data_IF_756138772473
#
_entry.id   IF_756138772473
#
_cell.length_a   1.000
_cell.length_b   1.000
_cell.length_c   1.000
_cell.angle_alpha   90.00
_cell.angle_beta   90.00
_cell.angle_gamma   90.00
#
_symmetry.space_group_name_H-M   'P 1'
#
loop_
_entity.id
_entity.type
_entity.pdbx_description
1 polymer ?
#
# COMPACT_ATOMS: atom_id res chain seq x y z
N UNK A 1 5.31 -19.44 -20.08
CA UNK A 1 6.52 -19.06 -20.23
C UNK A 1 7.48 -19.54 -19.10
N UNK A 2 8.65 -19.95 -19.24
CA UNK A 2 9.70 -20.97 -18.82
C UNK A 2 10.26 -19.50 -17.55
N UNK A 3 10.57 -19.78 -16.40
CA UNK A 3 10.49 -18.61 -15.37
C UNK A 3 12.30 -18.14 -15.93
N UNK A 4 12.42 -17.25 -16.35
CA UNK A 4 13.87 -16.59 -16.77
C UNK A 4 14.78 -15.95 -15.59
N UNK A 5 14.10 -16.28 -14.47
CA UNK A 5 14.52 -15.98 -13.18
C UNK A 5 14.42 -16.91 -12.10
N UNK A 6 14.89 -17.61 -11.57
CA UNK A 6 14.35 -19.06 -10.61
C UNK A 6 14.00 -18.44 -9.31
N UNK A 7 12.93 -17.49 -9.01
CA UNK A 7 12.82 -17.11 -7.77
C UNK A 7 11.97 -18.11 -7.14
N UNK A 8 12.26 -18.64 -5.93
CA UNK A 8 11.97 -19.37 -4.92
C UNK A 8 11.55 -18.60 -3.77
N UNK A 9 12.08 -17.48 -3.49
CA UNK A 9 11.36 -16.91 -2.15
C UNK A 9 11.23 -15.69 -2.50
N UNK A 10 9.91 -15.07 -1.93
CA UNK A 10 9.46 -13.73 -2.34
C UNK A 10 9.20 -12.59 -0.81
N UNK A 11 9.96 -11.47 -0.74
CA UNK A 11 9.62 -10.90 0.61
C UNK A 11 8.94 -9.97 -0.11
N UNK A 12 7.48 -9.75 0.48
CA UNK A 12 6.49 -8.79 0.62
C UNK A 12 6.09 -7.58 1.35
N UNK A 13 6.36 -6.07 1.67
CA UNK A 13 6.37 -5.18 2.47
C UNK A 13 4.89 -4.16 2.26
N UNK A 14 3.80 -4.18 2.82
CA UNK A 14 2.52 -3.12 2.89
C UNK A 14 3.51 -1.87 3.78
N UNK A 15 3.01 -1.04 2.84
CA UNK A 15 2.86 0.27 3.73
C UNK A 15 2.05 0.39 4.78
N UNK A 16 2.49 0.72 6.00
CA UNK A 16 1.61 0.93 7.65
C UNK A 16 0.79 2.02 7.13
N UNK A 17 0.38 2.66 6.58
CA UNK A 17 -0.28 3.94 5.99
C UNK A 17 -2.20 3.11 5.78
N UNK A 18 -2.66 2.53 6.43
CA UNK A 18 -3.74 1.77 7.20
C UNK A 18 -3.93 0.89 6.27
N UNK A 19 -4.81 -0.24 6.40
CA UNK A 19 -5.49 -1.52 5.92
C UNK A 19 -5.33 -1.40 4.65
N UNK A 20 -5.32 -0.81 3.52
CA UNK A 20 -5.49 -1.16 2.67
C UNK A 20 -4.21 -1.29 1.72
N UNK A 21 -2.83 -1.20 1.97
CA UNK A 21 -1.67 -1.83 1.66
C UNK A 21 -1.87 -2.81 1.67
N UNK A 22 -2.16 -3.59 3.14
CA UNK A 22 -2.08 -5.22 3.27
C UNK A 22 -2.73 -5.73 2.58
N UNK A 23 -4.52 -5.75 2.67
CA UNK A 23 -5.23 -5.86 1.71
C UNK A 23 -4.97 -5.92 0.24
N UNK A 24 -4.01 -5.06 -0.63
CA UNK A 24 -4.03 -5.14 -1.47
C UNK A 24 -3.05 -6.02 -1.98
N UNK A 25 -2.29 -6.34 -1.14
CA UNK A 25 -1.00 -7.63 -1.18
C UNK A 25 -1.72 -9.02 -1.38
N UNK A 26 -2.33 -9.01 -0.36
CA UNK A 26 -3.21 -10.27 -0.29
C UNK A 26 -3.31 -10.90 -1.61
N UNK A 27 -4.21 -10.48 -2.44
CA UNK A 27 -3.75 -11.37 -3.75
C UNK A 27 -2.86 -11.65 -4.48
N UNK A 28 -1.42 -11.00 -4.52
CA UNK A 28 0.19 -10.88 -4.94
C UNK A 28 1.08 -12.13 -3.94
N UNK A 29 -0.02 -12.14 -2.62
CA UNK A 29 0.97 -13.34 -1.75
C UNK A 29 0.43 -14.72 -2.30
N UNK A 30 -1.04 -14.31 -2.50
CA UNK A 30 -2.21 -15.71 -3.01
C UNK A 30 -1.33 -16.53 -4.61
N UNK A 31 -1.10 -15.25 -5.51
CA UNK A 31 -0.54 -15.70 -6.58
C UNK A 31 1.08 -16.29 -6.58
N UNK A 32 1.86 -15.82 -5.86
CA UNK A 32 3.17 -16.63 -5.20
C UNK A 32 2.96 -17.65 -5.05
N UNK A 33 2.33 -17.72 -3.79
CA UNK A 33 1.74 -19.10 -3.59
C UNK A 33 0.77 -20.45 -4.74
N UNK A 34 0.37 -19.94 -5.40
CA UNK A 34 -0.23 -20.43 -6.45
C UNK A 34 0.85 -21.25 -7.70
N UNK A 35 2.25 -20.37 -7.13
CA UNK A 35 3.53 -20.78 -8.06
C UNK A 35 4.37 -21.66 -7.46
N UNK A 36 4.20 -21.92 -5.97
CA UNK A 36 5.26 -22.37 -5.46
C UNK A 36 6.11 -21.90 -4.89
N UNK A 37 6.05 -20.81 -4.79
CA UNK A 37 6.97 -19.21 -4.54
C UNK A 37 6.64 -18.74 -2.67
N UNK A 38 7.85 -19.27 -1.97
CA UNK A 38 8.12 -19.31 -0.52
C UNK A 38 7.79 -17.62 -0.65
N UNK A 39 6.69 -17.08 0.49
CA UNK A 39 6.44 -16.02 0.54
C UNK A 39 6.70 -15.50 1.98
N UNK A 40 7.82 -14.43 2.10
CA UNK A 40 7.61 -14.01 3.41
C UNK A 40 7.44 -12.70 3.13
N UNK A 41 6.54 -11.87 4.43
CA UNK A 41 5.71 -11.03 4.69
C UNK A 41 6.66 -9.73 5.62
N UNK A 42 6.82 -8.66 5.27
CA UNK A 42 7.31 -7.92 6.67
C UNK A 42 6.34 -6.82 6.41
N UNK A 43 5.89 -6.90 7.88
CA UNK A 43 4.94 -6.10 8.47
C UNK A 43 5.03 -6.08 9.79
N UNK A 44 3.92 -4.62 10.53
CA UNK A 44 3.96 -4.76 12.04
C UNK A 44 2.20 -3.93 12.17
N UNK A 45 1.93 -4.36 13.67
CA UNK A 45 0.78 -3.74 14.29
C UNK A 45 -0.50 -4.63 13.36
N UNK A 46 -1.36 -3.64 13.22
CA UNK A 46 -2.47 -3.83 12.38
C UNK A 46 -2.55 -4.40 11.14
N UNK A 47 -1.60 -3.90 10.14
CA UNK A 47 -1.24 -5.17 8.99
C UNK A 47 -0.75 -6.49 9.13
N UNK A 48 0.28 -6.31 10.19
CA UNK A 48 0.09 -8.01 10.43
C UNK A 48 -0.46 -8.98 11.16
N UNK A 49 -1.55 -8.36 12.37
CA UNK A 49 -2.47 -8.63 12.49
C UNK A 49 -3.31 -10.01 11.61
N UNK A 50 -4.03 -8.63 10.55
CA UNK A 50 -4.46 -8.88 9.14
C UNK A 50 -3.96 -9.76 8.75
N UNK A 51 -2.43 -9.80 8.70
CA UNK A 51 -2.15 -10.88 7.37
C UNK A 51 -1.98 -12.06 7.59
N UNK A 52 -1.89 -12.33 9.10
CA UNK A 52 -1.72 -13.35 9.78
C UNK A 52 -2.81 -14.17 9.77
N UNK A 53 -3.79 -13.07 10.14
CA UNK A 53 -5.59 -13.83 9.97
C UNK A 53 -5.23 -14.38 8.62
N UNK A 54 -5.58 -13.96 7.58
CA UNK A 54 -5.79 -14.46 6.16
C UNK A 54 -4.57 -15.37 6.04
N UNK A 55 -3.21 -15.57 6.43
CA UNK A 55 -2.44 -16.53 5.90
C UNK A 55 -1.48 -16.94 7.17
N UNK A 56 -2.01 -17.32 8.27
CA UNK A 56 -1.10 -18.02 9.48
C UNK A 56 -0.27 -19.05 9.70
N UNK A 57 0.35 -19.56 8.16
CA UNK A 57 1.13 -20.27 8.12
C UNK A 57 2.68 -19.52 7.38
N UNK A 58 1.68 -18.24 7.10
CA UNK A 58 3.15 -17.51 6.50
C UNK A 58 4.26 -17.03 7.44
N UNK A 59 5.54 -17.25 7.26
CA UNK A 59 6.18 -16.37 8.24
C UNK A 59 6.14 -14.69 8.20
N UNK A 60 6.22 -13.77 8.91
CA UNK A 60 6.02 -12.09 9.39
C UNK A 60 7.33 -12.02 9.96
N UNK A 61 8.09 -10.93 9.39
CA UNK A 61 9.54 -10.04 9.75
C UNK A 61 8.80 -9.08 10.38
N UNK A 62 9.08 -8.63 11.47
CA UNK A 62 8.52 -7.40 12.07
C UNK A 62 9.48 -6.34 10.82
N UNK A 63 8.83 -5.50 10.64
CA UNK A 63 9.04 -3.80 10.06
C UNK A 63 8.54 -2.47 10.22
N UNK A 64 9.31 -1.91 11.06
CA UNK A 64 9.15 -0.52 11.17
C UNK A 64 8.32 0.14 10.44
N UNK A 65 7.00 0.60 10.98
CA UNK A 65 6.72 1.47 9.52
C UNK A 65 7.01 3.20 9.65
N UNK A 66 6.42 3.67 8.99
CA UNK A 66 6.73 5.25 8.58
C UNK A 66 6.31 6.24 10.02
N UNK A 67 4.99 5.65 10.35
CA UNK A 67 4.15 6.10 11.93
C UNK A 67 4.04 7.86 10.93
N UNK A 68 3.76 8.61 10.03
CA UNK A 68 3.42 9.78 9.50
C UNK A 68 2.01 10.19 10.64
N UNK A 69 2.56 11.13 11.00
CA UNK A 69 1.20 12.09 11.90
C UNK A 69 0.64 12.99 10.82
N UNK A 70 -0.81 13.04 10.52
CA UNK A 70 -1.89 13.87 10.06
C UNK A 70 -2.35 15.06 11.01
N UNK A 71 -1.92 16.32 10.55
CA UNK A 71 -2.23 17.49 11.07
C UNK A 71 -3.57 17.74 10.77
N UNK A 72 -4.51 17.79 12.12
CA UNK A 72 -6.19 18.20 12.05
C UNK A 72 -6.43 19.17 11.32
N UNK A 73 -5.69 20.28 10.63
CA UNK A 73 -5.86 21.36 10.06
C UNK A 73 -5.24 21.25 8.61
N UNK A 74 -6.16 21.15 7.74
CA UNK A 74 -5.51 21.56 6.28
C UNK A 74 -4.62 22.35 5.96
N UNK A 75 -4.24 23.34 6.60
CA UNK A 75 -3.40 24.53 6.27
C UNK A 75 -2.22 23.80 7.32
N UNK A 76 -2.30 23.61 8.27
CA UNK A 76 -0.92 22.94 8.97
C UNK A 76 -0.36 21.59 8.53
N UNK A 77 -1.31 21.28 7.50
CA UNK A 77 -0.73 19.65 7.33
C UNK A 77 0.43 19.75 5.78
N UNK A 78 0.85 20.42 4.75
CA UNK A 78 1.91 20.87 4.36
C UNK A 78 3.14 21.22 5.01
N UNK A 79 2.70 21.96 6.08
CA UNK A 79 3.95 22.18 7.39
C UNK A 79 4.32 21.08 8.27
N UNK A 80 2.94 20.17 8.36
CA UNK A 80 3.54 19.01 9.55
C UNK A 80 4.15 17.96 8.76
N UNK A 81 3.97 17.90 7.21
CA UNK A 81 4.69 16.98 6.26
C UNK A 81 5.85 17.10 6.30
N UNK A 82 6.43 18.76 5.98
CA UNK A 82 7.67 19.07 5.77
C UNK A 82 8.46 18.58 7.16
N UNK A 83 8.37 18.99 8.41
CA UNK A 83 9.04 18.54 9.27
C UNK A 83 8.87 17.10 9.43
N UNK A 84 8.49 16.58 8.81
CA UNK A 84 8.50 15.01 8.45
C UNK A 84 9.60 14.28 8.32
N UNK A 85 10.07 14.92 7.18
CA UNK A 85 11.02 14.95 5.83
C UNK A 85 12.25 14.15 6.43
N UNK A 86 12.69 14.70 7.39
CA UNK A 86 14.28 14.32 8.03
C UNK A 86 13.80 12.68 8.70
N UNK A 87 12.33 12.65 9.36
CA UNK A 87 12.26 11.32 10.03
C UNK A 87 12.21 10.22 8.91
N UNK A 88 11.35 10.45 7.47
CA UNK A 88 11.01 9.79 6.39
C UNK A 88 12.18 9.46 6.01
N UNK A 89 12.75 10.09 5.61
CA UNK A 89 14.37 9.98 5.22
C UNK A 89 15.15 9.00 6.15
N UNK A 90 15.38 9.21 7.92
CA UNK A 90 15.78 8.34 8.10
C UNK A 90 15.26 6.85 8.15
N UNK A 91 13.51 6.73 8.33
CA UNK A 91 13.50 5.56 8.07
C UNK A 91 13.94 5.02 6.99
N UNK A 92 13.56 5.35 5.62
CA UNK A 92 14.34 4.78 4.32
C UNK A 92 15.44 4.48 4.65
N UNK A 93 16.36 5.09 5.54
CA UNK A 93 17.89 4.36 5.40
C UNK A 93 17.31 3.21 6.68
N UNK A 94 16.71 3.14 7.52
CA UNK A 94 16.85 2.18 8.47
C UNK A 94 16.17 0.84 7.50
N UNK A 95 15.49 0.93 6.64
CA UNK A 95 14.80 -0.24 6.39
C UNK A 95 16.01 -0.63 4.49
N UNK A 96 16.66 0.23 4.32
CA UNK A 96 17.85 -0.37 3.27
C UNK A 96 19.00 -1.33 4.36
N UNK A 97 19.07 -0.65 5.28
CA UNK A 97 19.96 -1.62 6.42
C UNK A 97 19.10 -3.01 6.71
N UNK A 98 17.79 -2.61 6.97
CA UNK A 98 17.35 -3.71 7.58
C UNK A 98 17.22 -4.77 6.30
N UNK A 99 16.67 -4.32 5.01
CA UNK A 99 16.44 -5.44 4.08
C UNK A 99 17.69 -6.13 3.54
N UNK A 100 19.43 -5.43 3.82
CA UNK A 100 20.57 -6.14 3.85
C UNK A 100 20.06 -7.71 4.35
N UNK A 101 20.35 -7.24 5.81
CA UNK A 101 20.34 -8.38 6.70
C UNK A 101 19.26 -9.86 5.82
N UNK A 102 17.97 -9.21 6.15
CA UNK A 102 17.37 -9.87 5.81
C UNK A 102 16.79 -10.72 4.76
N UNK A 103 17.66 -9.96 3.60
CA UNK A 103 17.87 -10.90 2.21
C UNK A 103 18.87 -12.02 2.03
N UNK A 104 19.88 -11.56 3.26
CA UNK A 104 20.85 -12.96 3.43
C UNK A 104 20.55 -13.77 4.08
N UNK A 105 20.11 -13.33 4.99
CA UNK A 105 19.39 -14.42 6.03
C UNK A 105 18.28 -15.56 5.72
N UNK A 106 17.67 -15.03 4.59
CA UNK A 106 15.98 -15.58 4.32
C UNK A 106 16.36 -16.05 2.84
N UNK A 107 17.50 -15.85 2.30
CA UNK A 107 17.79 -15.85 1.03
C UNK A 107 16.73 -15.36 -0.25
N UNK A 108 16.30 -14.21 -0.30
CA UNK A 108 15.39 -13.45 -0.70
C UNK A 108 15.78 -13.30 -2.35
N UNK A 109 15.01 -13.88 -3.03
CA UNK A 109 15.35 -13.48 -4.77
C UNK A 109 15.00 -12.95 -5.13
N UNK A 110 13.83 -12.19 -4.83
CA UNK A 110 12.74 -10.89 -5.08
C UNK A 110 11.74 -10.08 -3.90
N UNK A 111 11.98 -9.08 -4.17
CA UNK A 111 11.50 -7.94 -3.38
C UNK A 111 10.44 -7.41 -3.82
N UNK A 112 9.13 -6.94 -3.22
CA UNK A 112 8.00 -6.47 -3.32
C UNK A 112 7.94 -5.53 -2.76
N UNK A 113 7.96 -4.29 -2.49
CA UNK A 113 7.79 -3.35 -1.68
C UNK A 113 6.42 -2.24 -2.26
N UNK A 114 5.14 -2.21 -1.30
CA UNK A 114 4.27 -1.50 -1.52
C UNK A 114 4.39 -0.28 -1.01
N UNK A 115 5.07 0.92 -1.32
CA UNK A 115 5.09 2.19 -1.05
C UNK A 115 5.87 2.06 0.08
N UNK A 116 6.92 1.71 0.17
CA UNK A 116 8.31 1.50 1.00
C UNK A 116 9.46 2.15 0.17
N UNK A 117 10.05 3.08 0.08
CA UNK A 117 10.96 3.32 -0.48
C UNK A 117 12.09 3.28 -0.43
N UNK A 118 12.75 2.73 1.46
CA UNK A 118 13.99 1.66 1.64
C UNK A 118 14.00 0.68 0.90
N UNK A 119 13.21 -0.06 0.33
CA UNK A 119 13.19 -1.65 0.57
C UNK A 119 13.76 -1.75 -1.38
N UNK A 120 14.55 -1.44 -1.34
CA UNK A 120 15.44 -1.62 -2.78
C UNK A 120 16.80 -1.95 -2.58
N UNK A 121 16.74 -2.92 -3.37
CA UNK A 121 18.18 -3.98 -3.37
C UNK A 121 19.08 -3.58 -4.74
N UNK A 122 20.48 -3.42 -4.21
CA UNK A 122 21.57 -3.39 -5.85
C UNK A 122 21.61 -4.49 -6.72
N UNK A 123 21.75 -5.74 -6.18
CA UNK A 123 21.55 -7.45 -6.82
C UNK A 123 20.12 -7.68 -6.65
N UNK A 124 19.62 -7.84 -5.75
CA UNK A 124 18.11 -8.57 -5.73
C UNK A 124 17.05 -7.59 -6.44
N UNK A 125 16.14 -8.32 -7.56
CA UNK A 125 15.76 -7.16 -8.07
C UNK A 125 14.11 -7.19 -7.25
N UNK A 126 13.71 -5.80 -7.26
CA UNK A 126 12.73 -5.02 -6.30
C UNK A 126 11.80 -4.40 -7.13
N UNK A 127 10.20 -4.95 -6.88
CA UNK A 127 9.17 -3.94 -7.65
C UNK A 127 8.79 -3.16 -6.92
N UNK A 128 8.94 -1.83 -6.96
CA UNK A 128 7.97 -1.07 -6.31
C UNK A 128 6.15 -0.65 -6.36
N UNK A 129 5.25 -0.85 -5.79
CA UNK A 129 3.99 -0.71 -5.89
C UNK A 129 3.45 0.42 -5.85
N UNK A 130 3.02 1.14 -6.62
CA UNK A 130 2.21 2.41 -5.89
C UNK A 130 1.27 2.74 -7.15
N UNK A 131 0.24 3.33 -6.86
CA UNK A 131 -1.00 4.19 -7.76
C UNK A 131 -0.80 5.79 -7.61
N UNK A 132 0.35 6.19 -7.06
CA UNK A 132 0.05 7.88 -7.20
C UNK A 132 1.85 8.06 -7.38
N UNK A 133 2.07 7.68 -8.99
CA UNK A 133 3.06 8.72 -9.90
C UNK A 133 3.04 10.03 -9.51
N UNK A 134 1.86 10.31 -9.14
CA UNK A 134 2.01 11.64 -9.35
C UNK A 134 1.79 12.64 -8.13
N UNK A 135 2.28 13.24 -7.11
CA UNK A 135 1.45 13.31 -5.72
C UNK A 135 1.22 14.90 -5.85
N UNK A 136 -0.18 15.35 -5.51
CA UNK A 136 -0.80 16.36 -5.66
C UNK A 136 -0.34 17.37 -5.03
N UNK A 137 -0.29 18.54 -5.76
CA UNK A 137 0.08 20.00 -4.62
C UNK A 137 -0.52 20.80 -4.91
N UNK A 138 -0.91 22.42 -4.38
CA UNK A 138 -1.93 23.25 -4.68
C UNK A 138 -1.42 24.12 -5.80
N UNK A 139 0.13 23.96 -5.80
CA UNK A 139 0.60 24.49 -6.72
C UNK A 139 1.60 23.82 -7.73
N UNK A 140 1.62 24.17 -9.26
CA UNK A 140 2.40 23.48 -10.27
C UNK A 140 3.51 22.98 -9.90
N UNK A 141 4.29 24.28 -9.60
CA UNK A 141 5.91 24.14 -9.40
C UNK A 141 6.05 22.93 -7.93
N UNK A 142 5.02 22.99 -7.08
CA UNK A 142 5.00 22.18 -6.09
C UNK A 142 5.20 20.63 -6.40
N UNK A 143 4.32 20.31 -7.21
CA UNK A 143 3.84 19.27 -7.79
C UNK A 143 5.14 18.26 -8.78
N UNK A 144 5.82 19.63 -9.16
CA UNK A 144 7.01 19.08 -10.14
C UNK A 144 8.30 18.81 -9.34
N UNK A 145 8.36 19.10 -7.88
CA UNK A 145 9.25 18.82 -6.92
C UNK A 145 8.89 18.03 -6.48
N UNK A 146 7.98 17.50 -5.72
CA UNK A 146 7.27 16.08 -5.41
C UNK A 146 7.02 15.12 -6.28
N UNK A 147 6.79 15.64 -7.72
CA UNK A 147 7.15 14.13 -9.04
C UNK A 147 8.98 13.73 -9.03
N UNK A 148 9.53 14.68 -8.84
CA UNK A 148 10.93 14.53 -9.04
C UNK A 148 11.12 13.80 -7.87
N UNK A 149 11.11 14.30 -6.75
CA UNK A 149 11.57 13.33 -5.13
C UNK A 149 11.02 11.64 -5.24
N UNK A 150 9.90 11.95 -5.93
CA UNK A 150 8.77 10.36 -5.81
C UNK A 150 9.68 10.01 -6.86
N UNK A 151 9.90 9.54 -8.13
CA UNK A 151 10.73 9.42 -8.92
C UNK A 151 12.25 9.29 -8.74
N UNK A 152 13.08 9.92 -7.77
CA UNK A 152 14.22 9.66 -7.37
C UNK A 152 14.43 7.84 -6.93
N UNK A 153 13.30 7.90 -5.88
CA UNK A 153 12.69 6.89 -4.81
C UNK A 153 12.96 5.92 -6.24
N UNK A 154 11.72 5.87 -6.97
CA UNK A 154 11.04 5.12 -7.91
C UNK A 154 12.18 4.32 -8.70
N UNK A 155 13.01 5.39 -8.82
CA UNK A 155 13.88 5.32 -10.15
C UNK A 155 15.32 3.92 -9.87
N UNK A 156 15.20 3.52 -8.32
CA UNK A 156 15.86 3.11 -7.58
C UNK A 156 15.70 1.17 -7.35
N UNK A 157 14.47 0.83 -7.94
CA UNK A 157 13.55 -0.08 -8.03
C UNK A 157 13.98 -0.60 -9.51
N UNK A 158 13.94 -2.28 -9.44
CA UNK A 158 13.86 -2.87 -10.67
C UNK A 158 12.77 -2.37 -11.87
N UNK A 159 11.67 -2.48 -11.56
CA UNK A 159 10.11 -2.12 -11.84
C UNK A 159 9.22 -1.52 -10.85
N UNK A 160 8.22 -1.16 -11.23
CA UNK A 160 7.22 -0.36 -10.67
C UNK A 160 5.38 -0.96 -11.47
N UNK A 161 4.91 -1.11 -10.60
CA UNK A 161 3.68 -2.01 -10.59
C UNK A 161 2.65 -0.90 -9.95
N UNK A 162 1.60 -0.42 -10.89
CA UNK A 162 0.56 0.61 -10.82
C UNK A 162 -0.68 -0.69 -10.76
N UNK A 163 -1.39 -0.56 -9.61
CA UNK A 163 -2.56 -1.21 -9.62
C UNK A 163 -3.32 -0.55 -9.71
N UNK A 164 -3.85 -0.13 -11.38
CA UNK A 164 -4.88 0.28 -11.70
C UNK A 164 -5.13 -0.03 -13.24
N UNK A 165 -6.08 -0.08 -13.75
CA UNK A 165 -5.99 0.10 -15.21
C UNK A 165 -5.52 0.63 -15.89
N UNK A 166 -5.10 0.16 -17.18
CA UNK A 166 -3.69 0.73 -18.58
C UNK A 166 -4.47 2.08 -19.37
N UNK A 167 -5.85 1.44 -19.46
CA UNK A 167 -6.37 2.26 -20.01
C UNK A 167 -6.80 4.31 -19.17
N UNK A 168 -6.26 4.78 -20.07
CA UNK A 168 -6.81 6.17 -19.34
C UNK A 168 -7.89 6.36 -19.67
N UNK A 169 -8.68 7.12 -18.37
CA UNK A 169 -7.85 8.03 -17.25
C UNK A 169 -7.62 6.84 -16.13
N UNK A 170 -8.20 5.65 -16.36
CA UNK A 170 -8.38 4.74 -15.03
C UNK A 170 -8.91 5.26 -14.04
N UNK A 171 -8.89 4.33 -12.74
CA UNK A 171 -9.66 4.69 -11.27
C UNK A 171 -9.40 5.85 -10.29
N UNK A 172 -7.40 5.75 -10.68
CA UNK A 172 -6.46 6.45 -9.51
C UNK A 172 -6.40 7.83 -10.71
N UNK A 173 -7.01 7.89 -11.98
CA UNK A 173 -7.18 9.39 -12.87
C UNK A 173 -5.38 9.96 -13.33
N UNK A 174 -5.41 11.12 -12.93
CA UNK A 174 -3.99 11.57 -13.13
C UNK A 174 -3.10 11.05 -12.27
N UNK A 175 -2.91 10.49 -11.37
CA UNK A 175 -2.69 10.25 -10.24
C UNK A 175 -1.56 9.16 -10.65
N UNK A 176 -2.08 7.98 -11.34
CA UNK A 176 -1.22 6.75 -12.18
C UNK A 176 -1.25 7.09 -13.50
N UNK A 177 -1.68 7.81 -13.97
CA UNK A 177 -1.39 8.44 -15.63
C UNK A 177 -0.58 9.59 -15.73
N UNK A 178 0.70 9.64 -15.57
CA UNK A 178 1.28 10.98 -15.46
C UNK A 178 1.67 11.18 -16.84
N UNK A 179 1.92 12.28 -17.68
CA UNK A 179 2.46 12.91 -18.66
C UNK A 179 4.39 12.02 -19.28
N UNK A 180 4.92 11.95 -17.93
CA UNK A 180 5.95 12.01 -17.83
C UNK A 180 5.88 10.49 -17.20
N UNK A 181 6.83 9.64 -17.09
CA UNK A 181 6.51 8.23 -16.52
C UNK A 181 8.24 8.24 -15.85
N UNK A 182 8.13 7.29 -14.59
CA UNK A 182 9.72 7.26 -14.04
C UNK A 182 10.85 6.15 -15.08
N UNK A 183 11.68 6.62 -15.25
CA UNK A 183 12.70 5.77 -15.97
C UNK A 183 12.84 4.45 -15.88
N UNK A 184 12.03 4.10 -14.54
CA UNK A 184 12.18 2.00 -14.83
C UNK A 184 10.63 1.63 -15.36
N UNK A 185 10.81 0.46 -15.65
CA UNK A 185 9.16 -0.50 -16.33
C UNK A 185 8.36 -0.05 -15.61
N UNK A 186 7.20 0.00 -16.36
CA UNK A 186 5.84 0.40 -15.42
C UNK A 186 4.86 -0.33 -15.95
N UNK A 187 4.52 -1.10 -14.85
CA UNK A 187 3.70 -2.11 -15.43
C UNK A 187 1.87 -1.95 -14.90
N UNK A 188 1.02 -2.01 -15.34
CA UNK A 188 -0.49 -1.57 -14.75
C UNK A 188 -0.88 -2.98 -14.40
N UNK A 189 -1.46 -3.17 -13.33
CA UNK A 189 -1.76 -4.28 -12.59
C UNK A 189 -3.32 -4.45 -12.61
N UNK A 190 -3.93 -4.08 -13.09
CA UNK A 190 -5.46 -3.68 -12.69
C UNK A 190 -5.65 -3.69 -11.19
N UNK A 191 -6.82 -3.97 -10.83
CA UNK A 191 -7.19 -3.62 -9.22
C UNK A 191 -7.05 -5.04 -8.67
N UNK A 192 -6.39 -4.60 -7.67
CA UNK A 192 -5.74 -5.65 -6.35
C UNK A 192 -6.70 -6.07 -5.36
N UNK A 193 -7.97 -6.78 -5.86
CA UNK A 193 -8.72 -7.08 -4.60
C UNK A 193 -8.98 -8.58 -4.19
N UNK A 194 -8.68 -8.23 -2.95
CA UNK A 194 -9.10 -9.77 -2.27
C UNK A 194 -10.36 -10.46 -2.09
N UNK A 195 -10.83 -9.80 -3.08
CA UNK A 195 -12.72 -10.53 -3.29
C UNK A 195 -13.19 -10.86 -4.58
N UNK A 196 -13.78 -12.12 -4.51
CA UNK A 196 -14.07 -12.77 -5.72
C UNK A 196 -15.59 -12.26 -5.40
N UNK A 197 -16.05 -12.18 -6.99
CA UNK A 197 -17.76 -12.09 -7.24
C UNK A 197 -18.43 -13.16 -6.63
N UNK A 198 -19.42 -13.39 -5.79
CA UNK A 198 -20.27 -14.17 -5.30
C UNK A 198 -21.89 -13.87 -5.41
N UNK A 199 -22.46 -14.64 -6.07
CA UNK A 199 -23.81 -14.20 -6.00
C UNK A 199 -24.64 -14.49 -4.98
N UNK A 200 -25.41 -13.71 -4.34
CA UNK A 200 -25.73 -13.57 -3.10
C UNK A 200 -27.13 -12.61 -3.58
N UNK A 201 -27.91 -13.39 -2.58
CA UNK A 201 -29.49 -12.45 -2.02
C UNK A 201 -29.07 -11.07 -1.91
N UNK A 202 -29.84 -10.02 -1.88
CA UNK A 202 -29.84 -8.46 -1.23
C UNK A 202 -30.44 -8.81 0.29
N UNK A 203 -29.30 -8.73 1.07
CA UNK A 203 -30.05 -8.62 2.23
C UNK A 203 -30.34 -7.27 2.76
N UNK A 204 -29.16 -5.88 2.40
CA UNK A 204 -29.43 -4.70 3.08
C UNK A 204 -29.45 -3.84 2.18
N UNK A 205 -30.02 -2.79 2.10
CA UNK A 205 -30.47 -1.67 1.36
C UNK A 205 -29.31 -1.34 0.88
N UNK A 206 -28.36 -0.76 2.09
CA UNK A 206 -27.20 -0.44 1.31
C UNK A 206 -25.87 -0.20 2.38
N UNK A 207 -24.72 -0.61 2.46
CA UNK A 207 -23.87 -0.62 3.29
C UNK A 207 -22.76 0.32 3.38
N UNK A 208 -22.40 0.80 4.29
CA UNK A 208 -21.30 2.29 4.83
C UNK A 208 -20.18 1.20 5.17
N UNK A 209 -19.22 1.91 4.27
CA UNK A 209 -17.93 1.02 4.39
C UNK A 209 -17.13 2.04 5.15
N UNK A 210 -16.38 2.28 6.06
CA UNK A 210 -16.11 3.60 6.70
C UNK A 210 -14.42 2.70 6.46
N UNK A 211 -13.46 4.15 6.32
CA UNK A 211 -12.09 3.51 6.28
C UNK A 211 -11.69 4.97 6.06
N UNK A 212 -9.80 5.03 6.34
CA UNK A 212 -9.44 6.36 6.88
C UNK A 212 -8.35 6.75 8.09
N UNK A 213 -7.50 7.42 8.67
CA UNK A 213 -6.68 7.51 9.43
C UNK A 213 -7.67 8.51 10.56
N UNK A 214 -7.20 7.64 11.90
CA UNK A 214 -7.91 8.12 13.34
C UNK A 214 -7.39 9.87 13.38
N UNK A 215 -8.02 10.64 13.74
CA UNK A 215 -9.52 10.56 14.14
C UNK A 215 -10.16 10.86 13.45
N UNK A 216 -10.42 10.88 12.09
CA UNK A 216 -11.35 11.36 10.85
C UNK A 216 -12.07 10.32 10.46
N UNK A 217 -12.20 9.48 10.91
CA UNK A 217 -12.47 7.94 10.77
C UNK A 217 -13.95 8.22 11.92
N UNK A 218 -13.17 8.07 12.88
CA UNK A 218 -14.05 8.36 14.36
C UNK A 218 -15.07 8.88 14.22
N UNK A 219 -15.04 10.68 13.64
CA UNK A 219 -15.57 11.87 13.76
C UNK A 219 -16.76 11.56 12.95
N UNK A 220 -16.64 11.05 11.45
CA UNK A 220 -17.27 10.44 10.35
C UNK A 220 -18.46 9.46 11.05
N UNK A 221 -17.91 8.47 11.56
CA UNK A 221 -18.56 7.39 12.38
C UNK A 221 -19.94 7.98 13.20
N UNK A 222 -19.10 9.04 14.28
CA UNK A 222 -20.65 9.36 14.77
C UNK A 222 -21.65 10.08 14.02
N UNK A 223 -20.72 10.39 12.94
CA UNK A 223 -22.03 11.56 12.43
C UNK A 223 -22.76 10.66 11.88
N UNK A 224 -22.28 9.68 11.21
CA UNK A 224 -23.70 8.59 10.50
C UNK A 224 -23.97 7.81 11.40
N UNK A 225 -23.85 7.70 12.31
CA UNK A 225 -24.97 6.82 13.26
C UNK A 225 -25.64 7.47 13.83
N UNK A 226 -25.69 9.03 13.80
CA UNK A 226 -26.79 10.10 14.37
C UNK A 226 -27.61 9.83 13.14
N UNK A 227 -27.13 10.28 11.64
CA UNK A 227 -28.34 10.13 11.01
C UNK A 227 -28.94 8.91 10.47
N UNK A 228 -28.25 7.67 10.99
CA UNK A 228 -28.65 6.27 10.61
C UNK A 228 -29.71 5.62 11.97
N UNK A 229 -30.18 6.97 12.66
CA UNK A 229 -31.01 6.59 14.28
C UNK A 229 -32.30 6.59 13.29
N UNK A 230 -32.54 7.49 12.24
CA UNK A 230 -34.00 8.27 11.48
C UNK A 230 -34.19 7.30 10.27
N UNK A 231 -33.47 6.23 9.92
CA UNK A 231 -33.31 4.91 9.31
C UNK A 231 -33.56 3.80 9.37
N UNK A 232 -34.81 3.54 8.55
CA UNK A 232 -35.72 2.07 9.32
C UNK A 232 -35.78 0.75 8.54
N UNK A 233 -34.98 1.11 6.57
CA UNK A 233 -34.45 0.05 6.33
C UNK A 233 -33.25 -0.74 7.03
N UNK A 234 -33.05 -2.25 6.37
CA UNK A 234 -31.85 -2.66 6.87
C UNK A 234 -30.10 -1.86 5.93
N UNK A 235 -29.42 -1.56 6.99
CA UNK A 235 -28.13 -1.45 6.72
C UNK A 235 -26.98 -1.83 7.65
N UNK A 236 -26.13 -1.88 6.60
CA UNK A 236 -24.60 -2.73 7.21
C UNK A 236 -23.88 -1.47 7.56
N UNK A 237 -23.09 -1.47 8.37
CA UNK A 237 -21.95 -0.32 8.78
C UNK A 237 -20.76 -1.44 9.19
N UNK A 238 -19.85 -1.46 8.00
CA UNK A 238 -18.42 -1.70 8.14
C UNK A 238 -17.25 -1.17 8.66
N UNK A 239 -16.98 -1.17 10.23
CA UNK A 239 -16.20 -0.11 10.56
C UNK A 239 -14.67 -0.22 10.14
N UNK A 240 -14.22 -0.75 9.92
CA UNK A 240 -13.14 -0.86 9.10
C UNK A 240 -11.84 -1.26 10.65
N UNK A 241 -12.51 -1.63 11.76
CA UNK A 241 -11.22 -1.90 12.97
C UNK A 241 -10.99 -3.41 12.82
N UNK A 242 -9.85 -4.26 12.55
CA UNK A 242 -9.25 -4.97 12.47
C UNK A 242 -9.35 -6.10 14.07
N UNK A 243 -9.42 -4.97 15.01
CA UNK A 243 -9.66 -5.55 16.11
C UNK A 243 -10.71 -5.97 17.07
N UNK A 244 -12.05 -5.40 16.20
CA UNK A 244 -13.11 -5.32 17.06
C UNK A 244 -14.16 -6.57 16.21
#
# INVERSE_FOLDING_TARGET
MKNQFNISTVLIAPLDWGLGHATRCIPIVKAFGQLNIKVILAAEGHQAALLLKEFPDLTIIPLTGYRVHYAKSRLLLLFSLMLQIPKLYKTIKAEEAWLKNVVEENQIDLIISDNRFGLHHPVVPSIFITHQLIIKAPYQWVEYIFRRINYYFINQFTACWVPDMIANPGLAGKLSHPAVMPKVPVSYMKLLSRFTRVSCATKYSFAIVLSGPEPQRTILENNILIDLEAFTKPVVLIRGLPTE
#
